data_IF_344294701920
#
_entry.id   IF_344294701920
#
_cell.length_a   1.000
_cell.length_b   1.000
_cell.length_c   1.000
_cell.angle_alpha   90.00
_cell.angle_beta   90.00
_cell.angle_gamma   90.00
#
_symmetry.space_group_name_H-M   'P 1'
#
loop_
_entity.id
_entity.type
_entity.pdbx_description
1 polymer ?
#
# COMPACT_ATOMS: atom_id res chain seq x y z
N UNK A 1 -45.79 26.56 -4.53
CA UNK A 1 -44.61 27.25 -4.53
C UNK A 1 -44.23 27.02 -2.78
N UNK A 2 -44.93 27.11 -1.64
CA UNK A 2 -43.56 26.91 -0.43
C UNK A 2 -43.29 25.76 -0.47
N UNK A 3 -43.76 24.63 -0.78
CA UNK A 3 -43.12 22.84 -0.56
C UNK A 3 -41.64 23.04 -1.79
N UNK A 4 -42.02 24.29 -3.01
CA UNK A 4 -40.53 24.03 -3.54
C UNK A 4 -39.60 24.80 -3.09
N UNK A 5 -39.62 26.04 -2.34
CA UNK A 5 -39.10 26.75 -1.47
C UNK A 5 -38.10 25.74 -0.53
N UNK A 6 -39.22 25.21 0.35
CA UNK A 6 -38.33 24.27 1.10
C UNK A 6 -37.88 23.29 1.30
N UNK A 7 -38.17 22.47 -0.49
CA UNK A 7 -37.10 21.79 -0.61
C UNK A 7 -36.37 22.29 -1.33
N UNK A 8 -36.07 23.75 -1.58
CA UNK A 8 -34.74 24.10 -2.44
C UNK A 8 -33.96 24.61 -1.48
N UNK A 9 -34.27 24.83 -0.20
CA UNK A 9 -33.65 25.20 0.93
C UNK A 9 -32.95 23.93 2.02
N UNK A 10 -33.65 22.85 1.67
CA UNK A 10 -32.95 21.69 2.36
C UNK A 10 -32.23 21.25 1.61
N UNK A 11 -31.82 21.38 0.30
CA UNK A 11 -31.09 20.88 -0.56
C UNK A 11 -29.74 21.67 -0.39
N UNK A 12 -30.19 22.96 -0.59
CA UNK A 12 -29.23 24.38 0.20
C UNK A 12 -28.23 23.83 1.54
N UNK A 13 -29.16 23.76 2.09
CA UNK A 13 -28.38 23.54 3.42
C UNK A 13 -27.71 21.88 3.30
N UNK A 14 -27.86 21.34 2.72
CA UNK A 14 -27.61 19.50 2.71
C UNK A 14 -26.37 19.62 2.01
N UNK A 15 -26.10 20.52 0.53
CA UNK A 15 -25.06 20.39 0.31
C UNK A 15 -23.95 21.68 1.09
N UNK A 16 -24.51 22.35 1.76
CA UNK A 16 -23.16 23.32 2.53
C UNK A 16 -22.49 22.47 3.63
N UNK A 17 -23.55 21.38 4.28
CA UNK A 17 -22.79 20.33 5.24
C UNK A 17 -22.23 19.31 3.98
N UNK A 18 -22.69 18.99 3.38
CA UNK A 18 -21.97 17.89 2.42
C UNK A 18 -20.83 18.16 2.05
N UNK A 19 -20.80 19.11 1.02
CA UNK A 19 -19.33 20.01 0.61
C UNK A 19 -18.19 19.45 1.56
N UNK A 20 -18.37 20.49 2.82
CA UNK A 20 -17.02 20.16 3.53
C UNK A 20 -16.89 19.20 3.85
N UNK A 21 -17.51 18.20 4.64
CA UNK A 21 -17.47 16.61 5.23
C UNK A 21 -16.78 15.99 3.65
N UNK A 22 -17.34 16.22 2.76
CA UNK A 22 -16.78 15.13 1.46
C UNK A 22 -15.22 15.69 1.50
N UNK A 23 -15.11 17.22 1.96
CA UNK A 23 -13.45 17.89 1.41
C UNK A 23 -12.62 17.42 2.33
N UNK A 24 -13.01 17.19 3.59
CA UNK A 24 -11.78 17.31 4.76
C UNK A 24 -11.93 15.20 4.64
N UNK A 25 -12.97 14.85 4.18
CA UNK A 25 -13.03 13.34 4.33
C UNK A 25 -11.30 13.05 2.76
N UNK A 26 -11.68 13.47 1.58
CA UNK A 26 -10.99 13.60 0.95
C UNK A 26 -9.34 13.72 1.28
N UNK A 27 -9.25 15.23 1.51
CA UNK A 27 -7.79 15.52 1.93
C UNK A 27 -7.60 14.71 3.14
N UNK A 28 -7.78 14.00 3.95
CA UNK A 28 -7.63 13.13 4.89
C UNK A 28 -7.18 11.74 4.53
N UNK A 29 -7.50 11.04 3.43
CA UNK A 29 -7.75 10.39 2.96
C UNK A 29 -6.31 10.33 1.84
N UNK A 30 -5.91 11.64 1.38
CA UNK A 30 -4.84 12.11 0.31
C UNK A 30 -4.04 12.12 1.70
N UNK A 31 -4.06 12.78 2.69
CA UNK A 31 -2.72 12.94 3.69
C UNK A 31 -2.39 11.35 4.24
N UNK A 32 -3.25 10.89 4.56
CA UNK A 32 -2.84 9.55 5.26
C UNK A 32 -2.39 8.58 4.12
N UNK A 33 -2.10 9.01 2.94
CA UNK A 33 -2.44 8.02 1.86
C UNK A 33 -0.23 7.58 1.57
N UNK A 34 0.20 8.77 2.10
CA UNK A 34 1.66 8.70 1.94
C UNK A 34 2.50 7.66 2.71
N UNK A 35 3.63 7.51 2.19
CA UNK A 35 4.70 6.47 3.01
C UNK A 35 5.33 6.98 4.08
N UNK A 36 5.52 8.62 4.00
CA UNK A 36 5.82 9.23 5.12
C UNK A 36 5.04 9.17 6.29
N UNK A 37 3.45 9.32 6.46
CA UNK A 37 2.38 8.66 6.91
C UNK A 37 2.61 7.15 8.01
N UNK A 38 2.83 6.63 6.97
CA UNK A 38 2.86 5.47 7.21
C UNK A 38 3.65 4.66 7.91
N UNK A 39 5.28 6.23 7.67
CA UNK A 39 6.49 5.45 8.00
C UNK A 39 6.15 6.34 9.78
N UNK A 40 4.97 7.25 9.97
CA UNK A 40 4.66 7.51 11.59
C UNK A 40 4.67 6.80 12.27
N UNK A 41 4.25 5.88 12.57
CA UNK A 41 4.24 4.45 13.47
C UNK A 41 5.27 3.87 13.22
N UNK A 42 5.62 2.79 14.49
CA UNK A 42 7.12 2.81 14.67
C UNK A 42 7.24 1.27 13.87
N UNK A 43 5.91 0.17 14.41
CA UNK A 43 5.71 -0.89 13.91
C UNK A 43 5.57 -0.68 12.37
N UNK A 44 5.41 -0.10 11.72
CA UNK A 44 6.09 0.20 10.32
C UNK A 44 6.82 0.83 9.35
N UNK A 45 7.51 1.44 10.30
CA UNK A 45 8.70 1.74 9.59
C UNK A 45 10.17 1.37 9.46
N UNK A 46 9.99 0.10 10.18
CA UNK A 46 10.83 -0.81 9.37
C UNK A 46 10.63 -1.78 7.72
N UNK A 47 9.25 -1.69 7.87
CA UNK A 47 8.56 -1.98 6.39
C UNK A 47 8.74 -1.06 5.70
N UNK A 48 8.70 0.28 5.77
CA UNK A 48 8.80 1.36 4.32
C UNK A 48 10.30 1.61 4.05
N UNK A 49 11.23 1.31 5.20
CA UNK A 49 12.91 1.09 4.93
C UNK A 49 13.27 0.20 4.07
N UNK A 50 12.83 -1.08 4.50
CA UNK A 50 12.59 -1.98 3.42
C UNK A 50 12.18 -2.23 1.94
N UNK A 51 11.13 -1.75 2.03
CA UNK A 51 10.36 -0.60 0.73
C UNK A 51 11.28 -0.08 -0.36
N UNK A 52 12.03 1.19 0.73
CA UNK A 52 12.85 2.12 0.12
C UNK A 52 13.57 1.59 -0.93
N UNK A 53 14.54 0.47 0.03
CA UNK A 53 15.42 -0.13 -0.81
C UNK A 53 15.29 -0.99 -1.67
N UNK A 54 14.04 -1.63 -2.14
CA UNK A 54 13.25 -2.65 -3.04
C UNK A 54 13.45 -2.13 -4.76
N UNK A 55 13.46 -2.91 -5.61
CA UNK A 55 13.41 -2.72 -6.84
C UNK A 55 12.13 -2.34 -7.53
N UNK A 56 11.29 -2.28 -6.31
CA UNK A 56 9.37 -1.23 -6.31
C UNK A 56 9.59 0.07 -6.47
N UNK A 57 10.76 0.79 -5.57
CA UNK A 57 11.09 2.15 -5.44
C UNK A 57 12.68 2.59 -5.84
N UNK A 58 13.59 1.28 -6.20
CA UNK A 58 14.82 2.06 -6.78
C UNK A 58 15.13 0.71 -7.96
N UNK A 59 14.57 1.24 -9.16
CA UNK A 59 14.89 1.00 -10.83
C UNK A 59 15.34 1.92 -11.42
N UNK A 60 15.83 1.36 -12.54
CA UNK A 60 15.98 2.30 -13.78
C UNK A 60 15.09 3.28 -14.71
N UNK A 61 13.69 2.32 -13.88
CA UNK A 61 12.54 3.13 -14.88
C UNK A 61 12.54 4.23 -14.15
N UNK A 62 12.80 4.59 -12.62
CA UNK A 62 12.30 5.48 -12.11
C UNK A 62 10.99 5.33 -11.97
N UNK A 63 10.27 4.38 -12.12
CA UNK A 63 9.02 3.92 -11.25
C UNK A 63 8.95 3.98 -9.99
N UNK A 64 8.27 4.74 -8.90
CA UNK A 64 7.75 4.37 -8.02
C UNK A 64 6.64 3.39 -7.27
N UNK A 65 6.16 2.91 -6.93
CA UNK A 65 5.08 1.97 -6.17
C UNK A 65 5.22 2.21 -4.87
N UNK A 66 3.91 2.66 -4.48
CA UNK A 66 3.23 3.42 -3.28
C UNK A 66 3.11 2.21 -2.39
N UNK A 67 2.76 2.07 -0.82
CA UNK A 67 2.42 1.27 -0.35
C UNK A 67 0.75 0.89 -0.71
N UNK A 68 -0.08 2.42 -1.05
CA UNK A 68 -1.84 1.25 -1.51
C UNK A 68 -1.56 0.91 -2.52
N UNK A 69 -0.35 1.25 -3.44
CA UNK A 69 -0.53 0.48 -4.83
C UNK A 69 -0.64 -1.52 -5.04
N UNK A 70 0.29 -1.76 -3.72
CA UNK A 70 0.01 -2.88 -3.39
C UNK A 70 -1.06 -3.16 -2.09
N UNK A 71 -1.43 -2.65 -1.33
CA UNK A 71 -2.20 -2.86 -0.19
C UNK A 71 -3.95 -2.45 -0.14
N UNK A 72 -4.04 -1.61 -1.12
CA UNK A 72 -5.01 -1.50 -1.66
C UNK A 72 -6.07 -1.83 -3.01
N UNK A 73 -6.91 -2.29 -3.00
CA UNK A 73 -7.71 -2.29 -4.09
C UNK A 73 -7.68 -0.96 -4.91
N UNK A 74 -7.46 -1.19 -6.16
CA UNK A 74 -7.47 -0.28 -7.33
C UNK A 74 -8.24 0.93 -7.37
N UNK A 75 -7.91 2.52 -7.25
CA UNK A 75 -8.65 3.31 -7.13
C UNK A 75 -10.01 3.23 -8.09
N UNK A 76 -10.32 2.88 -9.15
CA UNK A 76 -11.19 2.94 -9.80
C UNK A 76 -12.95 2.17 -8.93
N UNK A 77 -12.12 0.94 -7.95
CA UNK A 77 -13.15 0.54 -7.64
C UNK A 77 -13.61 1.43 -6.36
N UNK A 78 -13.76 2.47 -6.48
CA UNK A 78 -13.75 3.46 -5.65
C UNK A 78 -14.51 2.79 -4.36
N UNK A 79 -15.71 1.85 -4.35
CA UNK A 79 -16.02 1.62 -3.19
C UNK A 79 -15.25 0.40 -2.25
N UNK A 80 -14.70 -0.67 -3.08
CA UNK A 80 -13.96 -1.34 -2.55
C UNK A 80 -12.38 -0.63 -1.67
N UNK A 81 -12.05 0.25 -2.74
CA UNK A 81 -10.89 1.15 -2.18
C UNK A 81 -10.93 2.15 -0.87
N UNK A 82 -12.58 2.44 -0.63
CA UNK A 82 -12.81 3.74 0.60
C UNK A 82 -13.22 2.69 1.71
N UNK A 83 -13.64 1.44 1.25
CA UNK A 83 -13.75 0.54 2.84
C UNK A 83 -12.43 -0.13 2.78
N UNK A 84 -11.77 -0.51 1.95
CA UNK A 84 -10.82 -1.19 2.68
C UNK A 84 -9.54 -0.26 3.55
N UNK A 85 -9.10 1.03 2.89
CA UNK A 85 -8.77 1.79 3.91
C UNK A 85 -9.31 2.09 4.89
N UNK A 86 -10.52 2.26 5.01
CA UNK A 86 -11.05 2.72 6.30
C UNK A 86 -10.84 1.72 7.44
N UNK A 87 -11.10 0.64 6.34
CA UNK A 87 -10.87 -0.85 7.79
C UNK A 87 -9.09 -0.86 8.09
N UNK A 88 -8.52 -1.02 6.94
CA UNK A 88 -6.86 -0.70 7.44
C UNK A 88 -6.32 0.32 8.43
N UNK A 89 -6.96 1.47 7.89
CA UNK A 89 -6.71 2.20 8.88
C UNK A 89 -6.67 2.40 10.22
N UNK A 90 -8.11 1.94 10.49
CA UNK A 90 -8.75 1.50 11.74
C UNK A 90 -8.30 0.72 12.39
N UNK A 91 -7.85 -0.30 11.51
CA UNK A 91 -7.35 -1.43 12.17
C UNK A 91 -5.72 -1.03 12.71
N UNK A 92 -5.34 -0.56 11.86
CA UNK A 92 -3.74 -0.18 12.20
C UNK A 92 -3.84 0.71 13.53
N UNK A 93 -4.54 1.90 13.36
CA UNK A 93 -4.70 2.96 14.64
C UNK A 93 -5.21 1.87 15.94
N UNK A 94 -6.06 0.94 15.93
CA UNK A 94 -6.46 -0.33 16.90
C UNK A 94 -5.50 -0.72 17.73
N UNK A 95 -4.77 -1.64 16.45
CA UNK A 95 -3.49 -2.07 17.16
C UNK A 95 -2.51 -1.38 17.47
N UNK A 96 -2.31 -0.02 16.91
CA UNK A 96 -0.90 0.59 17.56
C UNK A 96 -1.19 1.19 19.35
N UNK A 97 -2.76 1.49 19.63
CA UNK A 97 -3.35 2.16 20.48
C UNK A 97 -3.59 0.53 21.91
N UNK A 98 -4.07 -0.53 21.45
CA UNK A 98 -4.63 -1.32 21.96
C UNK A 98 -3.90 -2.72 22.04
N UNK A 99 -2.92 -3.09 21.65
CA UNK A 99 -2.04 -4.33 20.95
C UNK A 99 -0.64 -3.91 21.57
N UNK A 100 -0.27 -4.78 23.20
CA UNK A 100 0.90 -4.22 23.37
C UNK A 100 2.13 -4.57 23.06
N UNK A 101 2.40 -5.86 21.99
CA UNK A 101 3.69 -6.46 21.57
C UNK A 101 2.83 -6.44 19.95
N UNK A 102 3.55 -5.62 19.00
CA UNK A 102 3.42 -6.26 17.71
C UNK A 102 4.04 -7.02 16.96
N UNK A 103 3.58 -8.23 16.71
CA UNK A 103 3.77 -9.14 16.13
C UNK A 103 4.27 -9.14 14.56
N UNK A 104 5.15 -9.00 14.23
CA UNK A 104 5.48 -8.89 12.87
C UNK A 104 5.67 -9.58 11.70
N UNK A 105 5.69 -11.09 12.31
CA UNK A 105 5.74 -12.28 11.44
C UNK A 105 4.40 -12.57 11.24
N UNK A 106 3.30 -12.53 11.93
CA UNK A 106 1.93 -12.47 11.95
C UNK A 106 1.22 -11.62 10.98
N UNK A 107 1.72 -10.37 11.23
CA UNK A 107 1.48 -9.63 10.64
C UNK A 107 1.73 -9.58 8.72
N UNK A 108 2.86 -10.19 8.85
CA UNK A 108 3.67 -10.26 7.51
C UNK A 108 2.84 -11.76 6.89
N UNK A 109 2.91 -13.10 7.97
CA UNK A 109 1.52 -14.07 6.93
C UNK A 109 0.31 -13.33 7.07
N UNK A 110 -0.48 -12.65 8.03
CA UNK A 110 -1.87 -12.32 7.39
C UNK A 110 -2.14 -11.37 5.83
N UNK A 111 -1.05 -10.82 5.63
CA UNK A 111 -0.42 -9.58 4.17
C UNK A 111 -0.61 -11.19 3.48
N UNK A 112 0.58 -11.89 3.08
CA UNK A 112 0.65 -12.56 2.59
C UNK A 112 -0.76 -13.53 1.91
N UNK A 113 -1.22 -13.79 3.21
CA UNK A 113 -2.89 -14.61 3.02
C UNK A 113 -3.47 -13.81 2.52
N UNK A 114 -3.98 -12.28 2.43
CA UNK A 114 -4.86 -11.57 1.80
C UNK A 114 -4.18 -11.13 0.58
N UNK A 115 -2.93 -11.04 0.08
CA UNK A 115 -2.89 -10.57 -1.31
C UNK A 115 -3.40 -11.38 -2.12
N UNK A 116 -4.41 -11.02 -3.15
CA UNK A 116 -4.22 -11.84 -4.19
C UNK A 116 -3.26 -11.21 -5.59
N UNK A 117 -3.60 -11.84 -6.91
CA UNK A 117 -2.59 -11.95 -7.87
C UNK A 117 -3.11 -10.46 -8.46
N UNK A 118 -4.33 -9.94 -8.60
CA UNK A 118 -5.32 -8.69 -9.07
C UNK A 118 -4.33 -7.20 -8.34
N UNK A 119 -3.61 -7.33 -7.44
CA UNK A 119 -2.64 -6.33 -7.06
C UNK A 119 -1.42 -6.31 -7.98
N UNK A 120 -0.89 -6.98 -8.25
CA UNK A 120 0.39 -7.22 -8.68
C UNK A 120 0.03 -7.06 -10.24
N UNK A 121 -1.20 -7.79 -10.90
CA UNK A 121 -1.34 -7.63 -12.26
C UNK A 121 -2.01 -5.98 -12.84
N UNK A 122 -2.26 -5.01 -11.58
CA UNK A 122 -2.89 -3.84 -11.75
C UNK A 122 -1.51 -2.82 -12.90
N UNK A 123 -0.02 -3.42 -12.59
CA UNK A 123 0.87 -3.21 -13.60
C UNK A 123 1.65 -4.25 -14.18
N UNK A 124 1.76 -5.22 -13.53
CA UNK A 124 2.26 -6.73 -14.16
C UNK A 124 1.77 -7.23 -14.96
N UNK A 125 1.16 -6.26 -16.43
CA UNK A 125 -0.10 -6.87 -17.54
C UNK A 125 0.40 -8.06 -18.37
N UNK A 126 1.72 -7.78 -18.64
CA UNK A 126 2.65 -8.31 -19.69
C UNK A 126 3.66 -9.67 -19.33
N UNK A 127 3.18 -10.51 -18.10
CA UNK A 127 3.95 -11.40 -18.12
C UNK A 127 4.50 -12.42 -18.93
N UNK A 128 4.03 -12.80 -19.92
CA UNK A 128 3.39 -13.55 -21.03
C UNK A 128 4.20 -13.23 -22.37
N UNK A 129 4.35 -11.88 -22.58
CA UNK A 129 5.54 -11.21 -23.45
C UNK A 129 6.93 -10.64 -23.04
N UNK A 130 7.55 -11.64 -22.73
CA UNK A 130 9.32 -11.41 -22.50
C UNK A 130 10.05 -12.23 -22.77
N UNK A 131 10.20 -12.07 -24.38
CA UNK A 131 10.64 -13.08 -25.48
C UNK A 131 12.21 -13.19 -24.93
N UNK A 132 13.21 -12.72 -24.05
CA UNK A 132 14.14 -12.80 -24.07
C UNK A 132 14.19 -14.04 -22.49
N UNK A 133 13.26 -14.79 -21.63
CA UNK A 133 13.10 -14.78 -20.59
C UNK A 133 11.98 -16.03 -20.65
N UNK A 134 12.47 -16.89 -21.81
CA UNK A 134 11.45 -18.09 -21.98
C UNK A 134 10.82 -18.81 -20.76
N UNK A 135 11.88 -19.23 -19.88
CA UNK A 135 11.89 -19.86 -18.32
C UNK A 135 10.20 -18.96 -17.20
N UNK A 136 10.96 -17.43 -17.62
CA UNK A 136 10.18 -16.80 -16.58
C UNK A 136 8.35 -16.82 -16.88
N UNK A 137 8.34 -16.83 -18.10
CA UNK A 137 7.31 -16.54 -19.49
C UNK A 137 6.27 -18.18 -19.03
N UNK A 138 7.43 -19.61 -19.19
CA UNK A 138 6.52 -20.29 -18.85
C UNK A 138 5.85 -20.58 -17.07
N UNK A 139 6.75 -20.15 -16.69
CA UNK A 139 6.25 -20.26 -15.40
C UNK A 139 5.26 -19.05 -14.55
N UNK A 140 5.10 -18.59 -15.41
CA UNK A 140 4.20 -17.26 -15.07
C UNK A 140 2.59 -17.60 -16.00
N UNK A 141 2.94 -18.70 -16.90
CA UNK A 141 1.69 -19.36 -17.76
C UNK A 141 1.02 -20.05 -16.74
N UNK A 142 2.05 -20.69 -15.56
CA UNK A 142 1.33 -21.59 -15.07
C UNK A 142 0.58 -20.70 -13.76
N UNK A 143 0.88 -19.72 -13.38
CA UNK A 143 -0.18 -18.72 -12.91
C UNK A 143 -1.44 -18.54 -13.55
N UNK A 144 -0.92 -17.40 -14.60
CA UNK A 144 -2.33 -16.90 -15.18
C UNK A 144 -3.40 -18.15 -15.67
N UNK A 145 -2.79 -19.06 -16.64
CA UNK A 145 -3.84 -19.79 -16.39
C UNK A 145 -3.59 -21.82 -15.53
N UNK A 146 -3.74 -21.05 -14.80
CA UNK A 146 -4.04 -21.50 -13.50
C UNK A 146 -5.16 -22.45 -13.47
N UNK A 147 -5.40 -24.22 -13.31
CA UNK A 147 -6.20 -25.24 -13.14
C UNK A 147 -7.08 -24.97 -11.91
N UNK A 148 -8.30 -24.76 -11.71
CA UNK A 148 -9.30 -24.69 -10.63
C UNK A 148 -8.15 -25.62 -9.41
N UNK A 149 -8.01 -25.30 -8.58
CA UNK A 149 -7.63 -26.29 -7.53
C UNK A 149 -5.86 -26.38 -7.39
N UNK A 150 -5.36 -25.49 -8.35
CA UNK A 150 -4.06 -25.45 -8.50
C UNK A 150 -3.82 -24.17 -8.98
N UNK A 151 -4.12 -23.17 -8.12
CA UNK A 151 -4.12 -21.66 -8.36
C UNK A 151 -2.74 -21.26 -7.47
N UNK A 152 -1.82 -20.56 -7.97
CA UNK A 152 -0.60 -19.82 -6.97
C UNK A 152 -0.58 -18.32 -7.28
N UNK A 153 -0.30 -17.74 -6.19
CA UNK A 153 -0.06 -16.35 -5.75
C UNK A 153 0.92 -16.10 -6.06
N UNK A 154 0.69 -15.18 -6.69
CA UNK A 154 2.46 -14.36 -7.33
C UNK A 154 3.49 -14.44 -6.15
N UNK A 155 2.84 -13.84 -4.75
CA UNK A 155 3.78 -14.03 -3.33
C UNK A 155 4.02 -15.12 -2.81
N UNK A 156 3.76 -15.75 -3.39
CA UNK A 156 4.17 -17.74 -3.01
C UNK A 156 5.94 -17.71 -3.88
N UNK A 157 5.89 -17.05 -4.88
CA UNK A 157 7.20 -16.88 -5.80
C UNK A 157 8.04 -16.17 -5.15
N UNK A 158 7.00 -14.97 -5.32
CA UNK A 158 8.17 -13.58 -5.14
C UNK A 158 8.20 -12.74 -3.87
N UNK A 159 8.03 -14.15 -2.62
CA UNK A 159 7.55 -14.07 -1.63
C UNK A 159 9.17 -12.38 -0.36
N UNK A 160 9.72 -12.18 -0.88
CA UNK A 160 10.66 -11.30 -0.42
C UNK A 160 11.07 -9.91 -1.14
N UNK A 161 9.66 -9.73 -2.09
CA UNK A 161 10.12 -9.14 -3.17
C UNK A 161 10.15 -7.42 -2.49
N UNK A 162 9.55 -6.62 -1.67
CA UNK A 162 9.35 -5.56 -1.11
C UNK A 162 9.80 -5.41 0.28
N UNK A 163 9.72 -6.10 1.20
CA UNK A 163 9.65 -6.10 2.48
C UNK A 163 10.75 -7.15 2.83
N UNK A 164 11.91 -7.27 2.42
CA UNK A 164 13.09 -8.14 2.47
C UNK A 164 14.02 -8.09 3.63
N UNK A 165 13.99 -9.26 4.27
CA UNK A 165 15.65 -9.05 5.09
C UNK A 165 16.03 -8.65 5.29
N UNK A 166 16.74 -8.18 4.35
CA UNK A 166 17.87 -7.41 3.71
C UNK A 166 18.02 -5.70 4.10
N UNK A 167 16.55 -5.54 3.22
CA UNK A 167 15.65 -3.96 3.96
C UNK A 167 15.82 -4.59 5.57
N UNK A 168 15.78 -4.74 5.85
CA UNK A 168 15.41 -5.16 7.37
C UNK A 168 16.90 -4.91 8.29
N UNK A 169 17.45 -5.54 7.85
CA UNK A 169 19.26 -5.66 8.49
C UNK A 169 20.02 -4.47 8.00
N UNK A 170 19.61 -3.48 7.07
CA UNK A 170 20.05 -2.61 7.21
C UNK A 170 19.19 -1.10 8.02
N UNK A 171 18.47 -1.41 8.01
CA UNK A 171 17.42 -0.54 9.22
C UNK A 171 17.93 -0.82 10.60
N UNK A 172 18.56 -2.24 11.23
CA UNK A 172 18.68 -2.22 11.96
C UNK A 172 20.45 -2.23 12.08
N UNK A 173 21.41 -2.11 11.46
CA UNK A 173 22.50 -1.09 10.96
C UNK A 173 22.73 0.23 11.43
N UNK A 174 21.84 0.96 10.25
CA UNK A 174 21.19 2.39 10.53
C UNK A 174 21.38 2.93 11.90
N UNK A 175 20.28 2.39 12.77
CA UNK A 175 19.91 2.48 13.92
C UNK A 175 21.27 2.41 14.86
N UNK A 176 22.26 1.90 14.60
CA UNK A 176 23.14 1.92 15.63
C UNK A 176 24.24 2.37 15.60
N UNK A 177 24.38 3.02 14.00
CA UNK A 177 25.46 4.07 13.62
C UNK A 177 24.64 5.74 14.51
N UNK A 178 25.06 6.06 15.27
CA UNK A 178 24.79 7.75 15.40
C UNK A 178 24.64 8.45 14.10
N UNK A 179 23.78 8.92 13.98
CA UNK A 179 24.05 10.65 13.22
C UNK A 179 24.63 11.33 13.29
N UNK A 180 26.36 11.06 13.19
CA UNK A 180 27.32 12.49 12.56
C UNK A 180 26.35 13.20 11.51
N UNK A 181 25.86 14.26 12.18
CA UNK A 181 26.23 15.45 11.07
C UNK A 181 26.58 15.88 10.99
N UNK A 182 27.29 15.49 9.97
CA UNK A 182 28.76 16.20 9.82
C UNK A 182 28.16 17.26 8.36
N UNK A 183 28.38 18.74 8.95
CA UNK A 183 27.80 20.02 7.97
C UNK A 183 28.09 19.70 6.71
N UNK A 184 26.76 19.60 6.12
CA UNK A 184 26.91 20.34 4.64
C UNK A 184 27.02 22.01 5.36
N UNK A 185 28.54 22.74 5.27
CA UNK A 185 28.79 24.07 4.81
C UNK A 185 28.69 24.02 3.39
N UNK A 186 27.82 25.26 3.50
CA UNK A 186 27.45 25.58 2.24
C UNK A 186 28.67 25.86 0.82
N UNK A 187 27.93 25.24 -0.02
CA UNK A 187 28.79 26.06 -1.41
C UNK A 187 27.80 26.84 -2.20
#
# INVERSE_FOLDING_TARGET
MKKWITAAVLVGVGMVIAFPLFSMSYYTMVRTSTPEFCASCHEIKPAVVAWRSSTHTNNAAGVVVDCMDCHLPAPQDTFAFFFAKSYHGLKDVAVHFFVGEYDREKAREAAYAAFDNDQCQKCHRNLLHMPNQRGAMLAHRSVVYARPGYEKKCVDCHYDLVHSERGLVMFRQTRQIPYQAKGLKQL
#
